data_IF_840517151601
#
_entry.id   IF_840517151601
#
_cell.length_a   1.000
_cell.length_b   1.000
_cell.length_c   1.000
_cell.angle_alpha   90.00
_cell.angle_beta   90.00
_cell.angle_gamma   90.00
#
_symmetry.space_group_name_H-M   'P 1'
#
loop_
_entity.id
_entity.type
_entity.pdbx_description
1 polymer ?
#
# COMPACT_ATOMS: atom_id res chain seq x y z
N UNK A 1 14.33 -1.62 0.50
CA UNK A 1 12.95 -0.83 0.78
C UNK A 1 12.98 0.61 0.71
N UNK A 2 11.93 1.02 -0.31
CA UNK A 2 12.51 2.38 -0.86
C UNK A 2 12.23 3.45 0.63
N UNK A 3 13.34 3.91 1.01
CA UNK A 3 13.13 5.01 2.13
C UNK A 3 11.52 5.68 2.26
N UNK A 4 11.32 5.99 1.32
CA UNK A 4 10.26 7.22 0.59
C UNK A 4 8.53 6.50 1.35
N UNK A 5 8.65 4.87 1.35
CA UNK A 5 7.66 4.45 1.53
C UNK A 5 7.23 4.35 3.17
N UNK A 6 8.14 4.66 4.20
CA UNK A 6 7.89 5.24 5.65
C UNK A 6 7.00 5.98 6.06
N UNK A 7 7.36 7.04 5.62
CA UNK A 7 6.60 8.70 5.53
C UNK A 7 5.39 8.28 4.92
N UNK A 8 4.92 7.58 4.05
CA UNK A 8 3.51 7.02 3.43
C UNK A 8 2.31 6.52 4.30
N UNK A 9 3.58 5.50 4.92
CA UNK A 9 2.94 4.43 6.34
C UNK A 9 2.19 5.34 7.25
N UNK A 10 3.41 6.09 8.23
CA UNK A 10 2.85 7.09 8.92
C UNK A 10 2.05 7.83 8.72
N UNK A 11 1.86 8.53 7.16
CA UNK A 11 0.38 9.77 6.58
C UNK A 11 -0.61 8.67 7.07
N UNK A 12 -0.93 7.21 6.54
CA UNK A 12 -1.99 6.51 6.49
C UNK A 12 -1.96 6.37 7.78
N UNK A 13 -1.36 5.99 9.01
CA UNK A 13 -1.42 6.26 10.43
C UNK A 13 -2.44 7.04 10.85
N UNK A 14 -2.10 7.93 10.67
CA UNK A 14 -2.29 9.48 11.58
C UNK A 14 -4.17 9.85 10.56
N UNK A 15 -4.41 9.53 9.51
CA UNK A 15 -5.10 9.83 8.41
C UNK A 15 -6.43 8.36 8.90
N UNK A 16 -6.03 7.16 9.32
CA UNK A 16 -6.57 6.17 10.09
C UNK A 16 -7.41 7.07 11.66
N UNK A 17 -6.27 7.08 12.28
CA UNK A 17 -6.45 7.45 13.83
C UNK A 17 -7.46 8.80 13.47
N UNK A 18 -7.25 9.73 12.84
CA UNK A 18 -8.19 10.76 12.18
C UNK A 18 -9.67 10.06 12.10
N UNK A 19 -9.32 9.04 11.26
CA UNK A 19 -11.01 8.85 11.02
C UNK A 19 -11.80 8.11 12.32
N UNK A 20 -10.53 7.48 12.80
CA UNK A 20 -11.26 7.17 14.26
C UNK A 20 -11.84 7.98 15.08
N UNK A 21 -11.48 8.83 15.44
CA UNK A 21 -11.73 9.73 16.38
C UNK A 21 -12.68 10.66 15.98
N UNK A 22 -13.12 10.85 14.45
CA UNK A 22 -13.85 11.70 13.46
C UNK A 22 -15.50 11.06 14.05
N UNK A 23 -15.54 9.61 13.52
CA UNK A 23 -16.68 8.89 13.80
C UNK A 23 -16.68 8.65 15.37
N UNK A 24 -15.61 8.77 16.01
CA UNK A 24 -16.43 8.32 17.35
C UNK A 24 -17.12 10.08 18.08
N UNK A 25 -16.65 10.88 17.70
CA UNK A 25 -17.10 12.04 18.08
C UNK A 25 -18.58 12.16 17.36
N UNK A 26 -18.65 11.89 15.86
CA UNK A 26 -20.00 11.82 15.25
C UNK A 26 -21.02 10.84 16.52
N UNK A 27 -20.80 9.40 16.70
CA UNK A 27 -21.27 8.88 17.77
C UNK A 27 -21.91 9.26 18.94
N UNK A 28 -20.82 9.59 19.54
CA UNK A 28 -21.23 10.55 20.63
C UNK A 28 -21.75 11.75 20.86
N UNK A 29 -21.82 12.53 19.66
CA UNK A 29 -22.84 14.16 19.71
C UNK A 29 -24.51 13.41 18.44
N UNK A 30 -24.35 12.23 18.45
CA UNK A 30 -25.73 11.92 17.63
C UNK A 30 -26.34 10.75 18.67
N UNK A 31 -25.92 11.03 20.20
CA UNK A 31 -26.36 9.97 20.73
C UNK A 31 -27.63 9.83 20.86
N UNK A 32 -28.73 10.99 20.97
CA UNK A 32 -30.06 10.98 21.18
C UNK A 32 -31.24 10.23 20.05
N UNK A 33 -30.28 10.42 18.72
CA UNK A 33 -31.25 10.43 17.53
C UNK A 33 -30.91 9.25 17.30
N UNK A 34 -32.07 8.09 17.46
CA UNK A 34 -32.24 6.49 17.05
C UNK A 34 -31.87 6.75 16.02
N UNK A 35 -31.05 6.89 14.38
CA UNK A 35 -31.18 6.73 13.25
C UNK A 35 -29.31 7.11 12.86
N UNK A 36 -28.99 5.56 13.59
CA UNK A 36 -27.43 5.70 13.08
C UNK A 36 -27.33 5.23 11.76
N UNK A 37 -26.59 5.72 10.70
CA UNK A 37 -26.17 5.06 9.54
C UNK A 37 -25.39 4.31 9.56
N UNK A 38 -25.49 2.55 9.20
CA UNK A 38 -24.36 1.69 9.46
C UNK A 38 -23.57 2.09 8.59
N UNK A 39 -23.33 3.25 7.75
CA UNK A 39 -21.86 4.20 6.98
C UNK A 39 -21.08 4.70 8.16
N UNK A 40 -21.63 4.92 9.79
CA UNK A 40 -20.48 5.57 10.69
C UNK A 40 -19.78 4.39 10.89
N UNK A 41 -20.56 2.97 11.30
CA UNK A 41 -19.72 2.17 11.64
C UNK A 41 -18.59 1.37 11.06
N UNK A 42 -19.50 1.63 9.10
CA UNK A 42 -18.40 1.18 8.34
C UNK A 42 -17.25 1.74 7.98
N UNK A 43 -16.94 3.44 8.53
CA UNK A 43 -16.10 4.11 8.50
C UNK A 43 -15.04 4.06 9.67
N UNK A 44 -15.97 3.31 10.72
CA UNK A 44 -14.62 3.34 11.75
C UNK A 44 -14.03 2.00 11.82
N UNK A 45 -15.39 0.92 11.33
CA UNK A 45 -14.44 -0.17 10.87
C UNK A 45 -13.35 -0.22 10.07
N UNK A 46 -13.17 0.53 9.10
CA UNK A 46 -12.12 0.74 8.09
C UNK A 46 -11.10 1.32 8.97
N UNK A 47 -11.07 2.45 9.75
CA UNK A 47 -10.21 3.17 10.74
C UNK A 47 -9.37 2.25 11.61
N UNK A 48 -10.23 1.20 12.32
CA UNK A 48 -9.48 0.02 12.91
C UNK A 48 -8.59 -0.90 12.31
N UNK A 49 -9.19 -0.91 10.87
CA UNK A 49 -8.79 -2.43 10.04
C UNK A 49 -7.52 -1.46 9.73
N UNK A 50 -7.53 -0.35 9.23
CA UNK A 50 -6.48 0.20 8.72
C UNK A 50 -5.05 0.23 9.64
N UNK A 51 -5.24 0.52 10.94
CA UNK A 51 -4.20 1.10 12.34
C UNK A 51 -4.15 -0.75 13.15
N UNK A 52 -5.13 -1.62 12.91
CA UNK A 52 -4.70 -2.34 13.69
C UNK A 52 -4.32 -3.50 12.58
N UNK A 53 -4.65 -3.90 11.76
CA UNK A 53 -4.06 -4.91 10.69
C UNK A 53 -3.56 -4.73 9.45
N UNK A 54 -3.85 -3.75 8.68
CA UNK A 54 -3.13 -3.17 7.63
C UNK A 54 -1.39 -2.50 7.86
N UNK A 55 -1.17 -1.29 9.22
CA UNK A 55 -0.12 -1.28 9.04
C UNK A 55 0.89 -2.22 9.84
N UNK A 56 0.48 -2.94 10.86
CA UNK A 56 1.36 -4.00 11.12
C UNK A 56 1.91 -5.41 10.06
N UNK A 57 0.18 -5.49 9.27
CA UNK A 57 0.84 -6.13 8.70
C UNK A 57 2.26 -6.01 7.66
N UNK A 58 2.03 -4.67 7.13
CA UNK A 58 2.45 -4.14 5.68
C UNK A 58 4.06 -3.34 6.19
N UNK A 59 3.80 -3.18 7.50
CA UNK A 59 5.43 -2.79 8.62
C UNK A 59 6.18 -4.45 9.23
N UNK A 60 5.65 -5.21 8.91
CA UNK A 60 6.34 -6.88 9.60
C UNK A 60 6.91 -7.56 8.05
N UNK A 61 5.87 -7.25 7.31
CA UNK A 61 6.33 -8.19 6.19
C UNK A 61 7.56 -8.01 5.69
N UNK A 62 8.11 -6.81 6.03
CA UNK A 62 9.75 -6.38 5.23
C UNK A 62 10.79 -7.46 6.34
N UNK A 63 10.02 -7.19 7.75
CA UNK A 63 11.27 -7.90 8.39
C UNK A 63 11.19 -10.16 8.24
N UNK A 64 9.66 -10.39 8.00
CA UNK A 64 9.45 -11.52 8.29
C UNK A 64 10.27 -12.47 6.77
N UNK A 65 9.95 -12.28 5.95
CA UNK A 65 10.33 -13.09 4.63
C UNK A 65 10.36 -12.63 3.17
N UNK A 66 11.86 -12.11 2.79
CA UNK A 66 12.04 -11.74 1.93
C UNK A 66 11.90 -12.35 0.55
N UNK A 67 11.58 -13.31 0.48
CA UNK A 67 11.72 -14.39 -0.97
C UNK A 67 10.87 -15.09 -1.11
N UNK A 68 9.76 -15.46 -0.43
CA UNK A 68 8.35 -16.17 -1.24
C UNK A 68 6.91 -15.16 -0.74
N UNK A 69 7.06 -14.13 -0.30
CA UNK A 69 5.80 -14.17 0.13
C UNK A 69 4.91 -12.62 -0.76
N UNK A 70 6.09 -11.77 -1.40
CA UNK A 70 6.47 -10.38 -1.42
C UNK A 70 5.77 -10.05 -2.89
N UNK A 71 5.54 -10.52 -3.75
CA UNK A 71 4.68 -10.47 -5.18
C UNK A 71 3.13 -10.17 -4.63
N UNK A 72 2.31 -10.99 -3.97
CA UNK A 72 1.29 -11.06 -3.66
C UNK A 72 0.11 -10.68 -2.77
N UNK A 73 1.05 -10.77 -1.84
CA UNK A 73 0.31 -10.45 -0.28
C UNK A 73 0.50 -9.24 0.05
N UNK A 74 1.54 -8.10 -0.18
CA UNK A 74 1.38 -6.92 -0.36
C UNK A 74 0.33 -5.84 -1.03
N UNK A 75 0.69 -6.14 -2.39
CA UNK A 75 -0.70 -5.60 -3.16
C UNK A 75 -2.00 -6.12 -2.84
N UNK A 76 -2.34 -7.11 -2.27
CA UNK A 76 -3.48 -8.10 -2.09
C UNK A 76 -3.99 -7.30 -1.05
N UNK A 77 -3.01 -6.52 -0.14
CA UNK A 77 -3.65 -5.80 1.12
C UNK A 77 -4.15 -4.84 0.95
N UNK A 78 -3.03 -3.99 0.08
CA UNK A 78 -3.55 -2.66 -0.02
C UNK A 78 -4.81 -2.56 -1.26
N UNK A 79 -4.88 -3.52 -2.07
CA UNK A 79 -6.29 -3.82 -2.90
C UNK A 79 -7.46 -3.99 -1.73
N UNK A 80 -7.18 -4.94 -1.40
CA UNK A 80 -8.48 -4.67 -0.16
C UNK A 80 -8.78 -3.40 0.69
N UNK A 81 -7.64 -3.11 1.26
CA UNK A 81 -7.46 -1.58 2.29
C UNK A 81 -8.30 -0.77 1.45
N UNK A 82 -7.33 -0.12 0.20
CA UNK A 82 -7.99 0.79 -0.72
C UNK A 82 -9.68 0.40 -1.15
N UNK A 83 -10.19 -0.90 -1.21
CA UNK A 83 -11.54 -1.18 -2.01
C UNK A 83 -12.31 -0.54 -0.60
N UNK A 84 -12.01 -1.49 0.40
CA UNK A 84 -12.85 -0.56 1.25
C UNK A 84 -13.11 0.14 1.91
N UNK A 85 -11.88 1.59 1.69
CA UNK A 85 -11.58 2.92 1.71
C UNK A 85 -12.75 3.23 0.85
N UNK A 86 -12.35 3.25 -0.50
CA UNK A 86 -13.25 3.63 -1.48
C UNK A 86 -14.46 3.82 -1.21
N UNK A 87 -15.37 2.26 -0.87
CA UNK A 87 -16.98 2.04 -1.04
C UNK A 87 -17.32 3.04 0.49
N UNK A 88 -16.52 3.37 1.21
CA UNK A 88 -16.58 4.03 2.53
C UNK A 88 -17.05 5.41 2.31
N UNK A 89 -16.32 6.12 2.00
CA UNK A 89 -16.20 7.50 1.68
C UNK A 89 -17.31 7.93 0.71
N UNK A 90 -17.47 7.48 -0.79
CA UNK A 90 -18.63 7.18 -1.40
C UNK A 90 -19.88 7.27 -0.78
N UNK A 91 -20.06 5.94 -0.13
CA UNK A 91 -21.45 5.56 0.83
C UNK A 91 -21.48 6.95 2.06
N UNK A 92 -20.78 7.57 2.48
CA UNK A 92 -20.52 8.39 3.06
C UNK A 92 -20.95 9.85 2.46
N UNK A 93 -20.49 10.27 1.38
CA UNK A 93 -20.59 11.48 0.75
C UNK A 93 -22.36 11.22 -0.25
N UNK A 94 -22.85 10.12 -0.52
CA UNK A 94 -24.22 9.86 -0.82
C UNK A 94 -25.16 9.99 0.55
N UNK A 95 -24.58 9.79 1.67
CA UNK A 95 -25.55 9.96 2.58
C UNK A 95 -25.99 11.15 2.86
N UNK A 96 -25.01 12.54 2.78
CA UNK A 96 -25.25 13.50 3.04
C UNK A 96 -25.78 14.55 2.21
N UNK A 97 -27.23 15.38 3.07
CA UNK A 97 -28.09 15.92 1.83
C UNK A 97 -26.85 17.82 2.07
N UNK A 98 -27.51 18.36 0.89
CA UNK A 98 -26.58 19.66 0.27
C UNK A 98 -25.89 19.98 1.35
N UNK A 99 -24.53 20.65 1.31
CA UNK A 99 -24.20 21.48 2.42
C UNK A 99 -24.80 22.47 2.47
N UNK A 100 -25.71 23.59 2.02
CA UNK A 100 -27.01 24.91 2.21
C UNK A 100 -27.52 24.20 3.36
N UNK A 101 -28.29 22.87 3.53
CA UNK A 101 -28.63 22.46 5.05
C UNK A 101 -27.78 22.25 5.92
N UNK A 102 -26.99 22.37 6.20
CA UNK A 102 -25.97 22.19 7.16
C UNK A 102 -25.14 23.03 7.76
N UNK A 103 -25.27 23.15 9.05
CA UNK A 103 -25.40 24.72 9.94
C UNK A 103 -24.35 23.90 11.23
N UNK A 104 -24.41 22.64 11.76
CA UNK A 104 -24.62 22.34 13.12
C UNK A 104 -22.62 21.60 13.04
N UNK A 105 -22.43 21.60 13.80
CA UNK A 105 -20.77 21.06 14.03
C UNK A 105 -20.65 19.25 13.70
N UNK A 106 -21.60 18.89 14.06
CA UNK A 106 -21.56 17.93 13.47
C UNK A 106 -21.66 17.28 11.96
N UNK A 107 -22.04 18.19 11.04
CA UNK A 107 -22.71 18.17 9.98
C UNK A 107 -20.75 18.43 8.91
N UNK A 108 -20.17 19.61 10.11
CA UNK A 108 -18.73 19.76 9.67
C UNK A 108 -17.99 18.80 9.38
N UNK A 109 -17.56 18.17 10.81
CA UNK A 109 -17.36 16.82 11.13
C UNK A 109 -17.32 15.93 10.23
N UNK A 110 -18.75 15.46 9.49
CA UNK A 110 -18.59 14.50 8.59
C UNK A 110 -18.03 14.76 7.20
N UNK A 111 -18.37 16.14 7.18
CA UNK A 111 -17.37 16.49 5.67
C UNK A 111 -16.29 16.58 5.83
N UNK A 112 -15.11 16.82 7.14
CA UNK A 112 -14.20 16.39 7.05
C UNK A 112 -13.73 14.79 7.17
N UNK A 113 -14.85 14.13 7.46
CA UNK A 113 -14.32 12.84 7.81
C UNK A 113 -14.93 12.09 5.82
N UNK A 114 -15.48 12.84 5.26
CA UNK A 114 -15.56 12.62 4.28
C UNK A 114 -13.95 12.89 3.22
N UNK A 115 -13.65 13.59 3.27
CA UNK A 115 -12.39 14.13 2.76
C UNK A 115 -11.06 13.64 3.08
N UNK A 116 -11.20 12.90 4.64
CA UNK A 116 -10.09 12.38 5.42
C UNK A 116 -10.06 10.69 4.69
N UNK A 117 -11.68 10.74 4.49
CA UNK A 117 -11.47 9.33 3.72
C UNK A 117 -11.16 9.00 2.22
N UNK A 118 -11.45 10.05 1.52
CA UNK A 118 -10.77 10.17 0.18
C UNK A 118 -9.38 10.47 0.01
N UNK A 119 -8.58 11.43 1.29
CA UNK A 119 -7.57 11.45 0.71
C UNK A 119 -6.60 10.35 1.36
N UNK A 120 -7.29 9.56 2.15
CA UNK A 120 -6.52 8.09 2.42
C UNK A 120 -6.56 6.83 1.63
N UNK A 121 -8.17 6.96 0.84
CA UNK A 121 -8.57 6.13 -0.32
C UNK A 121 -7.44 6.67 -1.50
N UNK A 122 -6.89 7.70 -1.58
CA UNK A 122 -6.18 7.98 -2.62
C UNK A 122 -4.30 7.40 -2.19
N UNK A 123 -4.05 7.55 -0.82
CA UNK A 123 -2.49 6.91 -0.45
C UNK A 123 -2.48 5.48 -0.98
N UNK A 124 -3.59 5.10 -0.54
CA UNK A 124 -3.61 3.33 -0.89
C UNK A 124 -3.75 3.47 -2.86
N UNK A 125 -4.36 4.21 -3.19
CA UNK A 125 -4.54 3.65 -4.84
C UNK A 125 -2.72 4.13 -5.68
N UNK A 126 -2.19 5.20 -4.84
CA UNK A 126 -1.25 5.36 -5.42
C UNK A 126 0.07 4.33 -4.87
N UNK A 127 -0.12 3.81 -3.79
CA UNK A 127 0.90 3.49 -2.99
C UNK A 127 0.96 1.38 -3.90
N UNK A 128 -0.24 1.15 -4.40
CA UNK A 128 -0.61 -0.23 -4.99
C UNK A 128 -0.61 0.02 -6.70
N UNK A 129 -0.18 1.16 -7.00
CA UNK A 129 -0.03 1.65 -8.53
C UNK A 129 1.61 1.34 -8.58
N UNK A 130 2.40 1.81 -7.84
CA UNK A 130 3.97 1.98 -7.65
C UNK A 130 4.20 0.15 -7.42
N UNK A 131 3.62 -0.46 -6.44
CA UNK A 131 3.56 -1.94 -6.00
C UNK A 131 3.43 -2.72 -7.73
N UNK A 132 2.95 -2.90 -8.31
CA UNK A 132 2.13 -2.88 -9.69
C UNK A 132 3.17 -2.38 -10.49
N UNK A 133 3.90 -1.39 -10.42
CA UNK A 133 4.60 -0.88 -11.68
C UNK A 133 5.70 -1.99 -11.39
N UNK A 134 6.24 -1.52 -10.03
CA UNK A 134 7.74 -1.93 -9.51
C UNK A 134 7.66 -4.18 -9.91
N UNK A 135 6.64 -4.77 -9.93
CA UNK A 135 6.48 -6.10 -10.47
C UNK A 135 6.68 -5.99 -11.93
N UNK A 136 5.84 -5.44 -12.59
CA UNK A 136 6.53 -5.03 -13.96
C UNK A 136 7.49 -4.85 -14.23
N UNK A 137 7.96 -4.04 -13.72
CA UNK A 137 9.33 -3.54 -14.12
C UNK A 137 10.64 -4.95 -14.00
N UNK A 138 10.42 -5.51 -12.89
CA UNK A 138 11.23 -6.50 -11.94
C UNK A 138 10.91 -8.21 -13.21
N UNK A 139 9.67 -8.08 -13.59
CA UNK A 139 9.74 -9.25 -14.48
C UNK A 139 9.90 -8.83 -15.51
N UNK A 140 10.07 -7.69 -16.28
CA UNK A 140 10.26 -7.47 -17.45
C UNK A 140 12.07 -7.43 -17.66
N UNK A 141 12.95 -6.80 -16.68
CA UNK A 141 13.76 -7.25 -16.11
C UNK A 141 14.90 -8.42 -16.34
N UNK A 142 13.90 -9.21 -16.04
CA UNK A 142 14.27 -10.58 -15.64
C UNK A 142 14.14 -11.99 -17.12
N UNK A 143 12.87 -11.21 -17.87
CA UNK A 143 13.04 -11.59 -19.07
C UNK A 143 13.82 -11.41 -20.09
N UNK A 144 14.09 -10.25 -20.03
CA UNK A 144 15.36 -9.50 -20.74
C UNK A 144 16.97 -10.17 -20.43
N UNK A 145 16.83 -10.26 -18.94
CA UNK A 145 18.54 -11.20 -18.92
C UNK A 145 18.69 -12.91 -18.96
N UNK A 146 17.32 -13.75 -19.58
CA UNK A 146 17.40 -15.12 -20.11
C UNK A 146 17.71 -14.62 -21.26
N UNK A 147 17.66 -13.33 -21.95
CA UNK A 147 17.40 -13.77 -23.42
C UNK A 147 19.07 -13.27 -23.84
N UNK A 148 20.02 -13.08 -22.86
CA UNK A 148 21.33 -12.77 -23.15
C UNK A 148 22.07 -14.57 -22.90
N UNK A 149 22.27 -14.57 -24.73
CA UNK A 149 23.16 -15.68 -24.41
C UNK A 149 24.04 -16.07 -23.52
N UNK A 150 24.78 -16.92 -22.76
CA UNK A 150 25.59 -17.02 -21.54
C UNK A 150 26.35 -16.22 -22.22
N UNK A 151 27.86 -15.62 -21.70
CA UNK A 151 29.08 -15.34 -22.22
C UNK A 151 29.55 -16.53 -22.27
N UNK A 152 30.06 -17.20 -23.50
CA UNK A 152 30.60 -18.59 -23.52
C UNK A 152 31.99 -18.21 -22.96
N UNK A 153 31.99 -19.38 -21.80
CA UNK A 153 33.11 -19.35 -21.14
C UNK A 153 34.17 -19.97 -22.47
N UNK A 154 35.25 -18.82 -22.91
CA UNK A 154 36.21 -18.76 -24.27
C UNK A 154 37.35 -19.90 -23.21
N UNK A 155 37.18 -21.09 -23.56
CA UNK A 155 38.05 -22.22 -22.79
C UNK A 155 39.62 -21.24 -22.98
N UNK A 156 40.38 -21.31 -21.67
CA UNK A 156 41.76 -20.79 -21.85
C UNK A 156 42.58 -22.15 -21.35
N UNK A 157 42.53 -22.57 -22.89
CA UNK A 157 43.33 -24.30 -22.64
C UNK A 157 43.76 -23.88 -23.97
N UNK A 158 44.23 -22.89 -24.79
CA UNK A 158 45.73 -23.34 -25.92
C UNK A 158 46.13 -22.73 -25.84
N UNK A 159 47.26 -22.69 -25.38
CA UNK A 159 48.56 -21.74 -25.96
C UNK A 159 49.73 -21.77 -24.60
N UNK A 160 49.72 -23.20 -24.18
CA UNK A 160 51.06 -23.26 -23.47
C UNK A 160 51.49 -24.66 -23.17
N UNK A 161 52.03 -24.98 -24.59
CA UNK A 161 52.92 -26.56 -24.57
C UNK A 161 54.56 -25.09 -25.22
N UNK A 162 54.86 -25.50 -24.13
CA UNK A 162 56.44 -25.10 -23.87
C UNK A 162 57.17 -25.18 -24.89
N UNK A 163 58.01 -24.16 -25.89
CA UNK A 163 59.14 -23.94 -26.39
C UNK A 163 60.18 -23.72 -25.28
N UNK A 164 60.79 -24.44 -24.90
CA UNK A 164 62.02 -23.96 -24.60
C UNK A 164 63.18 -25.43 -23.93
N UNK A 165 64.87 -25.01 -24.54
CA UNK A 165 65.29 -25.70 -25.54
C UNK A 165 66.58 -26.79 -24.58
N UNK A 166 66.87 -28.08 -25.07
CA UNK A 166 67.29 -28.96 -23.91
C UNK A 166 68.70 -29.57 -25.21
N UNK A 167 70.02 -29.32 -24.82
CA UNK A 167 71.52 -29.39 -24.76
C UNK A 167 71.51 -30.90 -25.06
N UNK A 168 72.99 -31.01 -25.92
CA UNK A 168 73.45 -32.22 -26.47
C UNK A 168 73.03 -33.02 -27.56
N UNK A 169 73.80 -33.45 -28.80
CA UNK A 169 75.47 -33.40 -28.73
C UNK A 169 76.11 -33.18 -30.20
#
# INVERSE_FOLDING_TARGET
>A
MLSWVNPLRIFQAILSLATIGLTAYEIASLYDEWSYSNVIYFMLFNGCWTTAIAIPYLGLAPLAFPRFSHEFAIPFMELVTGGLWLSGWIALAALIPSPSACSYASCHALQALIVVGAVQWATFAVTNTFAILDLFNSRRNAKNHHEQPAPEMTDASNGTAANNPESAV
#
